data_IF_310013260823
#
_entry.id   IF_310013260823
#
_cell.length_a   1.000
_cell.length_b   1.000
_cell.length_c   1.000
_cell.angle_alpha   90.00
_cell.angle_beta   90.00
_cell.angle_gamma   90.00
#
_symmetry.space_group_name_H-M   'P 1'
#
loop_
_entity.id
_entity.type
_entity.pdbx_description
1 polymer ?
#
# COMPACT_ATOMS: atom_id res chain seq x y z
N UNK A 1 -2.24 -1.96 21.64
CA UNK A 1 -2.05 -0.84 21.01
C UNK A 1 -2.99 -1.12 19.70
N UNK A 2 -3.67 -0.40 19.81
CA UNK A 2 -4.64 -0.53 18.34
C UNK A 2 -3.90 -0.10 16.77
N UNK A 3 -3.38 -0.97 15.92
CA UNK A 3 -2.34 -0.51 15.22
C UNK A 3 -2.95 0.80 14.24
N UNK A 4 -1.67 1.82 14.03
CA UNK A 4 -1.48 2.44 13.26
C UNK A 4 -2.61 2.86 12.38
N UNK A 5 -2.92 1.53 11.36
CA UNK A 5 -3.67 1.33 10.62
C UNK A 5 -5.27 1.61 10.58
N UNK A 6 -5.03 0.89 12.09
CA UNK A 6 -6.99 1.17 12.36
C UNK A 6 -6.78 2.65 12.78
N UNK A 7 -5.90 3.28 13.22
CA UNK A 7 -5.84 5.01 13.88
C UNK A 7 -5.96 5.77 11.94
N UNK A 8 -5.29 5.05 11.21
CA UNK A 8 -5.20 5.47 10.00
C UNK A 8 -6.51 5.32 9.03
N UNK A 9 -7.27 4.35 8.92
CA UNK A 9 -8.55 3.75 8.76
C UNK A 9 -9.58 4.71 9.10
N UNK A 10 -9.79 5.30 10.70
CA UNK A 10 -10.37 5.62 11.52
C UNK A 10 -10.33 7.40 10.78
N UNK A 11 -8.88 7.85 10.69
CA UNK A 11 -8.15 9.41 10.66
C UNK A 11 -9.12 8.88 8.90
N UNK A 12 -9.00 8.61 7.72
CA UNK A 12 -9.94 8.37 7.11
C UNK A 12 -10.86 8.39 6.68
N UNK A 13 -11.55 7.95 7.91
CA UNK A 13 -12.72 7.61 7.59
C UNK A 13 -13.58 9.13 8.71
N UNK A 14 -13.02 9.26 9.57
CA UNK A 14 -13.36 10.69 9.97
C UNK A 14 -13.02 11.99 9.19
N UNK A 15 -11.75 12.16 8.27
CA UNK A 15 -11.58 13.19 7.31
C UNK A 15 -13.19 12.41 6.13
N UNK A 16 -13.01 11.69 5.89
CA UNK A 16 -14.03 11.58 4.43
C UNK A 16 -15.44 11.78 5.32
N UNK A 17 -15.75 11.73 6.63
CA UNK A 17 -16.87 11.73 7.28
C UNK A 17 -17.51 13.03 7.47
N UNK A 18 -15.87 13.81 8.04
CA UNK A 18 -16.24 15.51 8.04
C UNK A 18 -16.53 16.18 6.29
N UNK A 19 -15.36 15.55 5.62
CA UNK A 19 -16.22 16.39 4.04
C UNK A 19 -17.65 16.06 3.87
N UNK A 20 -17.80 14.93 3.64
CA UNK A 20 -19.19 14.50 3.69
C UNK A 20 -20.33 15.36 4.51
N UNK A 21 -19.84 15.62 6.20
CA UNK A 21 -20.45 15.97 6.98
C UNK A 21 -20.89 17.58 6.29
N UNK A 22 -19.23 18.17 5.51
CA UNK A 22 -19.81 19.38 5.30
C UNK A 22 -20.35 19.73 4.09
N UNK A 23 -20.49 19.01 2.91
CA UNK A 23 -20.96 18.67 2.01
C UNK A 23 -22.40 18.22 2.09
N UNK A 24 -22.98 17.31 2.88
CA UNK A 24 -24.41 17.47 3.36
C UNK A 24 -24.81 18.40 4.01
N UNK A 25 -23.84 19.38 5.03
CA UNK A 25 -24.46 20.16 5.38
C UNK A 25 -24.24 21.48 4.86
N UNK A 26 -23.62 22.12 3.68
CA UNK A 26 -23.92 23.07 3.10
C UNK A 26 -24.89 22.53 1.69
N UNK A 27 -25.01 20.95 1.40
CA UNK A 27 -25.67 20.90 0.50
C UNK A 27 -27.80 21.24 0.90
N UNK A 28 -27.71 20.77 2.38
CA UNK A 28 -28.85 21.18 3.03
C UNK A 28 -29.52 22.44 3.39
N UNK A 29 -28.51 22.91 3.21
CA UNK A 29 -28.24 24.80 3.48
C UNK A 29 -28.88 25.56 2.28
N UNK A 30 -28.25 24.76 1.23
CA UNK A 30 -28.90 25.09 -0.29
C UNK A 30 -30.15 24.47 -0.76
N UNK A 31 -30.49 23.94 -0.06
CA UNK A 31 -32.41 23.50 -0.23
C UNK A 31 -31.69 22.22 -0.93
N UNK A 32 -30.83 21.23 -1.33
CA UNK A 32 -31.09 20.04 -1.95
C UNK A 32 -30.61 18.85 -0.80
N UNK A 33 -32.02 17.93 -0.96
CA UNK A 33 -32.09 17.06 -0.25
C UNK A 33 -31.79 15.76 -0.57
N UNK A 34 -31.50 15.80 -1.82
CA UNK A 34 -31.97 14.68 -2.87
C UNK A 34 -30.48 13.67 -2.97
N UNK A 35 -30.89 12.24 -2.12
CA UNK A 35 -29.48 11.65 -2.32
C UNK A 35 -28.85 11.41 -3.73
N UNK A 36 -29.30 11.51 -4.94
CA UNK A 36 -28.96 10.86 -6.17
C UNK A 36 -27.86 12.36 -6.49
N UNK A 37 -28.23 13.66 -5.97
CA UNK A 37 -27.15 14.94 -5.43
C UNK A 37 -25.51 14.71 -4.94
N UNK A 38 -25.92 14.06 -3.68
CA UNK A 38 -24.96 13.70 -2.88
C UNK A 38 -24.23 12.39 -3.71
N UNK A 39 -24.75 11.48 -4.20
CA UNK A 39 -23.73 10.35 -4.91
C UNK A 39 -23.22 11.36 -6.51
N UNK A 40 -23.45 12.28 -6.81
CA UNK A 40 -23.37 12.81 -7.75
C UNK A 40 -21.50 13.27 -8.06
N UNK A 41 -21.82 14.04 -6.81
CA UNK A 41 -20.79 15.12 -6.48
C UNK A 41 -19.42 13.65 -5.42
N UNK A 42 -20.18 12.93 -4.95
CA UNK A 42 -19.39 12.27 -4.60
C UNK A 42 -18.19 11.02 -5.52
N UNK A 43 -18.90 11.01 -6.60
CA UNK A 43 -18.43 10.20 -7.92
C UNK A 43 -17.23 11.30 -8.26
N UNK A 44 -18.33 12.35 -8.14
CA UNK A 44 -17.04 13.42 -9.53
C UNK A 44 -16.58 14.07 -8.32
N UNK A 45 -15.79 14.09 -7.14
CA UNK A 45 -15.18 13.71 -6.01
C UNK A 45 -13.73 12.88 -6.33
N UNK A 46 -14.30 11.76 -6.36
CA UNK A 46 -13.41 10.51 -6.51
C UNK A 46 -12.25 10.59 -8.10
N UNK A 47 -13.63 11.11 -9.27
CA UNK A 47 -12.48 11.58 -10.03
C UNK A 47 -11.72 12.35 -10.59
N UNK A 48 -12.08 13.42 -9.35
CA UNK A 48 -10.91 14.97 -9.21
C UNK A 48 -9.85 13.92 -8.43
N UNK A 49 -10.26 13.40 -7.55
CA UNK A 49 -8.74 12.75 -6.82
C UNK A 49 -8.22 11.26 -7.40
N UNK A 50 -8.60 10.68 -8.83
CA UNK A 50 -8.16 9.92 -9.44
C UNK A 50 -7.15 10.75 -10.45
N UNK A 51 -7.70 11.94 -10.74
CA UNK A 51 -6.77 12.78 -11.42
C UNK A 51 -5.61 13.06 -11.07
N UNK A 52 -5.81 14.11 -9.64
CA UNK A 52 -5.24 14.64 -9.00
C UNK A 52 -4.04 13.84 -8.32
N UNK A 53 -4.73 12.85 -7.76
CA UNK A 53 -3.74 11.76 -6.62
C UNK A 53 -2.40 11.58 -7.03
N UNK A 54 -1.96 11.46 -8.47
CA UNK A 54 -0.04 10.76 -9.13
C UNK A 54 0.03 12.68 -8.35
N UNK A 55 -0.74 13.65 -8.48
CA UNK A 55 0.24 15.49 -8.41
C UNK A 55 0.30 14.88 -6.96
N UNK A 56 -0.54 14.97 -5.77
CA UNK A 56 -0.15 15.02 -4.28
C UNK A 56 0.56 13.50 -4.20
N UNK A 57 0.92 12.65 -4.73
CA UNK A 57 2.38 11.89 -4.25
C UNK A 57 3.60 12.58 -4.57
N UNK A 58 3.49 13.16 -6.03
CA UNK A 58 4.56 13.84 -6.09
C UNK A 58 5.06 15.13 -5.63
N UNK A 59 3.82 15.47 -5.27
CA UNK A 59 4.44 16.45 -3.59
C UNK A 59 4.91 16.24 -3.01
N UNK A 60 4.28 15.61 -2.11
CA UNK A 60 4.03 14.60 -0.72
C UNK A 60 5.62 14.28 -0.36
N UNK A 61 5.98 13.56 -1.76
CA UNK A 61 7.37 12.78 -1.84
C UNK A 61 8.06 13.61 -2.68
N UNK A 62 8.06 14.74 -2.70
CA UNK A 62 9.01 15.46 -3.28
C UNK A 62 9.71 14.77 -4.28
N UNK A 63 8.77 14.24 -5.33
CA UNK A 63 9.45 13.61 -6.61
C UNK A 63 10.08 14.57 -7.24
N UNK A 64 10.97 13.74 -8.16
CA UNK A 64 11.98 14.36 -8.70
C UNK A 64 12.41 13.50 -10.23
N UNK A 65 11.67 13.96 -11.18
CA UNK A 65 12.33 12.94 -12.76
C UNK A 65 13.74 13.33 -12.75
N UNK A 66 14.17 12.14 -13.18
CA UNK A 66 15.81 12.17 -13.26
C UNK A 66 15.36 11.92 -15.02
N UNK A 67 16.41 12.34 -15.52
CA UNK A 67 16.57 11.51 -17.23
C UNK A 67 17.75 10.43 -17.12
N UNK A 68 18.06 9.68 -18.32
CA UNK A 68 18.91 8.93 -18.70
C UNK A 68 19.94 9.42 -18.27
N UNK A 69 20.42 10.53 -18.51
CA UNK A 69 21.88 11.21 -18.29
C UNK A 69 21.99 11.97 -17.30
N UNK A 70 21.36 11.77 -16.07
CA UNK A 70 21.05 12.17 -14.43
C UNK A 70 21.36 10.82 -14.00
N UNK A 71 20.65 9.88 -14.03
CA UNK A 71 21.10 8.64 -13.89
C UNK A 71 20.76 7.51 -14.31
N UNK A 72 21.39 7.26 -15.47
CA UNK A 72 22.18 6.02 -16.37
C UNK A 72 21.40 4.63 -15.37
N UNK A 73 21.77 4.02 -14.73
CA UNK A 73 21.94 3.11 -14.35
C UNK A 73 20.79 2.49 -13.89
N UNK A 74 19.31 3.23 -13.07
CA UNK A 74 18.16 3.55 -12.75
C UNK A 74 17.17 3.42 -13.99
N UNK A 75 18.08 4.40 -15.08
CA UNK A 75 16.91 4.05 -16.42
C UNK A 75 16.91 3.06 -17.00
N UNK A 76 18.36 2.26 -17.00
CA UNK A 76 18.54 1.16 -18.00
C UNK A 76 17.71 0.04 -17.29
N UNK A 77 18.13 -0.43 -15.73
CA UNK A 77 17.05 -1.30 -14.89
C UNK A 77 16.08 -0.88 -15.23
N UNK A 78 15.30 0.09 -15.07
CA UNK A 78 13.42 0.52 -15.32
C UNK A 78 13.44 0.23 -17.07
N UNK A 79 13.97 0.57 -17.88
CA UNK A 79 13.40 0.30 -19.14
C UNK A 79 13.90 -1.13 -19.69
N UNK A 80 14.87 -1.86 -19.23
CA UNK A 80 14.71 -3.34 -19.02
C UNK A 80 13.73 -4.00 -17.94
N UNK A 81 13.09 -3.68 -17.17
CA UNK A 81 12.41 -4.19 -16.25
C UNK A 81 11.03 -3.97 -17.22
N UNK A 82 10.73 -2.64 -17.61
CA UNK A 82 9.29 -2.27 -18.53
C UNK A 82 9.39 -3.28 -19.63
N UNK A 83 10.51 -3.51 -20.58
CA UNK A 83 10.49 -4.63 -21.49
C UNK A 83 9.99 -5.93 -20.97
N UNK A 84 10.88 -5.99 -20.14
CA UNK A 84 10.08 -7.23 -19.88
C UNK A 84 8.95 -7.87 -19.45
N UNK A 85 8.25 -6.84 -18.62
CA UNK A 85 7.27 -6.41 -18.44
C UNK A 85 6.19 -6.89 -19.62
N UNK A 86 6.20 -6.45 -20.99
CA UNK A 86 5.40 -6.18 -22.26
C UNK A 86 4.73 -4.72 -21.96
N UNK A 87 5.08 -3.05 -21.35
CA UNK A 87 4.41 -2.43 -20.66
C UNK A 87 5.38 -1.05 -21.23
N UNK A 88 4.77 -0.14 -21.31
CA UNK A 88 5.78 1.25 -21.78
C UNK A 88 6.58 1.49 -20.52
N UNK A 89 7.96 2.03 -21.30
CA UNK A 89 8.09 2.45 -19.58
C UNK A 89 7.80 3.80 -18.65
N UNK A 90 8.11 3.63 -17.85
CA UNK A 90 7.55 4.42 -16.48
C UNK A 90 8.28 5.69 -16.24
N UNK A 91 7.48 6.83 -16.42
CA UNK A 91 8.88 8.13 -15.57
C UNK A 91 9.29 7.72 -14.41
N UNK A 92 10.97 7.78 -14.45
CA UNK A 92 11.43 7.63 -13.17
C UNK A 92 11.64 8.53 -12.45
N UNK A 93 11.32 8.60 -10.85
CA UNK A 93 11.95 9.42 -9.86
C UNK A 93 12.44 9.08 -9.05
N UNK A 94 12.94 10.11 -8.28
CA UNK A 94 13.98 9.96 -6.98
C UNK A 94 13.05 10.90 -6.07
N UNK A 95 12.76 10.09 -5.30
CA UNK A 95 12.54 11.47 -4.12
C UNK A 95 13.52 11.29 -2.85
N UNK A 96 13.91 12.06 -2.10
CA UNK A 96 15.22 12.83 -1.47
C UNK A 96 15.56 12.18 0.07
N UNK A 97 13.94 12.06 0.43
CA UNK A 97 14.02 10.71 1.73
C UNK A 97 15.04 10.00 1.79
N UNK A 98 15.50 10.24 3.16
CA UNK A 98 16.49 9.12 3.76
C UNK A 98 15.41 7.43 3.88
N UNK A 99 14.36 7.61 3.96
CA UNK A 99 13.34 6.69 4.75
C UNK A 99 13.24 5.70 3.27
N UNK A 100 14.39 4.44 3.37
CA UNK A 100 14.33 3.40 2.35
C UNK A 100 13.02 3.23 1.84
N UNK A 101 12.72 3.37 0.65
CA UNK A 101 11.70 3.05 0.22
C UNK A 101 11.28 3.03 -1.56
N UNK A 102 11.12 2.12 -2.69
CA UNK A 102 9.70 2.39 -3.13
C UNK A 102 8.55 2.08 -3.72
N UNK A 103 8.56 3.07 -4.93
CA UNK A 103 6.67 2.80 -4.92
C UNK A 103 6.38 3.15 -6.57
N UNK A 104 5.32 2.30 -6.67
CA UNK A 104 4.51 2.78 -8.26
C UNK A 104 3.44 3.65 -7.90
N UNK A 105 2.99 4.77 -9.05
CA UNK A 105 2.07 5.20 -9.26
C UNK A 105 1.36 5.26 -10.42
N UNK A 106 0.26 6.14 -10.50
CA UNK A 106 0.07 6.42 -11.89
C UNK A 106 -1.49 6.27 -12.20
N UNK A 107 -2.08 7.25 -13.08
CA UNK A 107 -3.71 6.60 -13.46
C UNK A 107 -3.29 4.90 -14.43
N UNK A 108 -2.53 5.05 -14.64
CA UNK A 108 -2.52 3.39 -15.35
C UNK A 108 -1.49 2.89 -16.23
N UNK A 109 -1.13 1.97 -16.40
CA UNK A 109 -0.13 1.81 -17.85
C UNK A 109 0.71 2.75 -18.62
N UNK A 110 -0.02 3.43 -18.81
CA UNK A 110 0.83 4.70 -19.81
C UNK A 110 1.14 5.57 -19.23
N UNK A 111 0.16 6.00 -18.03
CA UNK A 111 0.99 6.97 -17.31
C UNK A 111 1.82 6.52 -16.00
N UNK A 112 1.76 5.32 -15.90
CA UNK A 112 3.01 4.44 -15.18
C UNK A 112 4.56 5.25 -14.31
N UNK A 113 4.44 5.62 -13.10
CA UNK A 113 5.98 6.11 -12.78
C UNK A 113 6.31 5.41 -11.36
N UNK A 114 7.33 5.08 -11.77
CA UNK A 114 8.54 4.28 -10.50
C UNK A 114 9.50 5.55 -10.20
N UNK A 115 9.09 5.76 -8.37
CA UNK A 115 10.10 6.43 -7.44
C UNK A 115 10.84 5.18 -6.71
N UNK A 116 12.09 5.71 -6.50
CA UNK A 116 13.19 4.94 -5.53
C UNK A 116 13.18 6.76 -4.42
N UNK A 117 13.68 6.11 -3.66
CA UNK A 117 14.28 7.25 -2.57
C UNK A 117 15.71 7.08 -2.22
N UNK A 118 16.17 8.21 -2.04
CA UNK A 118 17.83 8.28 -1.76
C UNK A 118 18.15 6.95 -0.81
N UNK A 119 17.39 6.87 0.78
CA UNK A 119 17.25 5.67 1.23
C UNK A 119 17.85 4.57 0.79
N UNK A 120 16.80 4.27 0.09
CA UNK A 120 16.53 2.60 -0.69
C UNK A 120 17.66 2.48 -1.67
N UNK A 121 18.58 3.55 -1.97
CA UNK A 121 19.75 3.28 -3.07
C UNK A 121 20.65 3.29 -2.71
N UNK A 122 20.71 3.74 -1.24
CA UNK A 122 22.19 3.98 -0.20
C UNK A 122 22.01 2.69 0.46
N UNK A 123 20.39 2.06 0.77
CA UNK A 123 20.53 0.65 1.24
C UNK A 123 20.81 -0.31 0.69
N UNK A 124 20.70 -0.61 -0.39
CA UNK A 124 20.02 -1.82 -1.24
C UNK A 124 21.51 -1.60 -2.38
N UNK A 125 22.01 -3.06 -3.00
CA UNK A 125 22.76 -3.57 -3.74
C UNK A 125 21.76 -3.38 -5.40
N UNK A 126 22.58 -3.50 -6.36
CA UNK A 126 21.48 -3.60 -7.53
C UNK A 126 20.91 -4.52 -7.97
N UNK A 127 20.95 -5.24 -7.74
CA UNK A 127 20.41 -6.93 -7.87
C UNK A 127 19.14 -6.75 -7.27
N UNK A 128 19.14 -6.10 -5.59
CA UNK A 128 18.22 -5.98 -4.88
C UNK A 128 17.33 -5.20 -5.04
N UNK A 129 17.99 -3.61 -5.20
CA UNK A 129 17.11 -2.79 -5.78
C UNK A 129 16.41 -2.81 -7.20
N UNK A 130 16.55 -3.65 -7.81
CA UNK A 130 16.45 -4.38 -8.98
C UNK A 130 15.05 -5.20 -8.80
N UNK A 131 15.44 -5.75 -8.12
CA UNK A 131 14.09 -6.65 -7.35
C UNK A 131 12.85 -6.31 -6.74
N UNK A 132 13.17 -5.16 -6.14
CA UNK A 132 12.04 -4.31 -5.82
C UNK A 132 11.70 -3.38 -6.81
N UNK A 133 11.78 -3.01 -7.60
CA UNK A 133 11.98 -2.05 -8.96
C UNK A 133 11.10 -3.34 -10.12
N UNK A 134 11.16 -4.37 -9.91
CA UNK A 134 10.61 -5.52 -10.93
C UNK A 134 9.19 -5.62 -9.43
N UNK A 135 9.18 -5.49 -8.62
CA UNK A 135 7.84 -5.97 -7.94
C UNK A 135 7.25 -4.67 -8.26
N UNK A 136 7.68 -3.41 -7.95
CA UNK A 136 7.13 -1.82 -8.39
C UNK A 136 6.49 -2.19 -9.57
N UNK A 137 7.26 -3.12 -11.12
CA UNK A 137 6.68 -2.71 -12.14
C UNK A 137 5.42 -3.69 -12.54
N UNK A 138 5.03 -4.88 -11.56
CA UNK A 138 4.58 -5.46 -11.22
C UNK A 138 2.93 -4.93 -11.02
N UNK A 139 3.17 -4.02 -10.37
CA UNK A 139 2.11 -3.58 -9.76
C UNK A 139 1.41 -2.57 -10.83
N UNK A 140 2.21 -2.14 -11.48
CA UNK A 140 2.07 -1.37 -13.27
C UNK A 140 1.22 -1.89 -13.92
N UNK A 141 1.62 -3.20 -13.69
CA UNK A 141 1.40 -3.86 -15.58
C UNK A 141 -0.04 -4.74 -14.71
N UNK A 142 -0.14 -4.78 -13.48
CA UNK A 142 -1.28 -5.51 -12.96
C UNK A 142 -2.68 -4.21 -12.90
N UNK A 143 -2.39 -2.92 -12.87
CA UNK A 143 -3.12 -1.90 -12.60
C UNK A 143 -3.88 -1.84 -11.20
N UNK A 144 -2.90 -2.37 -10.12
CA UNK A 144 -2.81 -2.31 -8.89
C UNK A 144 -3.60 -1.24 -8.20
N UNK A 145 -2.97 0.19 -8.38
CA UNK A 145 -3.86 1.26 -8.08
C UNK A 145 -5.22 1.46 -8.71
N UNK A 146 -5.61 0.54 -9.47
CA UNK A 146 -7.20 1.22 -10.29
C UNK A 146 -7.60 -0.07 -9.66
N UNK A 147 -7.35 -1.30 -9.42
CA UNK A 147 -8.38 -2.01 -9.15
C UNK A 147 -8.70 -2.10 -7.37
N UNK A 148 -7.54 -1.49 -6.71
CA UNK A 148 -7.56 -0.78 -5.05
C UNK A 148 -8.68 0.22 -5.35
N UNK A 149 -8.28 1.37 -6.21
CA UNK A 149 -9.61 2.38 -5.97
C UNK A 149 -10.71 1.78 -5.92
N UNK A 150 -10.85 0.71 -7.38
CA UNK A 150 -12.37 0.35 -7.35
C UNK A 150 -12.80 -0.18 -6.46
N UNK A 151 -12.47 -1.16 -6.04
CA UNK A 151 -13.19 -1.96 -4.87
C UNK A 151 -12.92 -1.15 -3.38
N UNK A 152 -12.73 -0.32 -3.27
CA UNK A 152 -12.51 0.72 -2.32
C UNK A 152 -13.75 1.69 -1.91
N UNK A 153 -14.01 1.38 -3.65
CA UNK A 153 -15.56 1.79 -3.39
C UNK A 153 -16.48 1.73 -2.76
N UNK A 154 -16.73 0.02 -2.58
CA UNK A 154 -17.59 -0.62 -1.42
C UNK A 154 -17.48 0.01 -0.50
N UNK A 155 -16.72 -0.09 0.22
CA UNK A 155 -16.92 -0.17 1.61
C UNK A 155 -16.91 1.38 2.28
N UNK A 156 -16.54 2.70 1.09
CA UNK A 156 -16.73 3.79 1.28
C UNK A 156 -18.47 4.17 0.77
N UNK A 157 -19.34 3.40 0.28
CA UNK A 157 -20.90 3.56 -0.12
C UNK A 157 -21.38 2.98 1.13
N UNK A 158 -21.07 2.00 1.77
CA UNK A 158 -21.45 1.06 3.17
C UNK A 158 -21.06 2.53 3.92
N UNK A 159 -19.96 2.86 4.53
CA UNK A 159 -19.90 3.56 5.26
C UNK A 159 -20.87 5.16 5.17
N UNK A 160 -21.20 5.62 4.09
CA UNK A 160 -22.05 6.17 3.88
C UNK A 160 -23.41 6.06 3.89
N UNK A 161 -23.63 5.34 3.73
CA UNK A 161 -25.08 4.45 3.88
C UNK A 161 -25.07 4.74 5.40
N UNK A 162 -24.17 3.66 6.01
CA UNK A 162 -24.64 3.83 7.57
C UNK A 162 -24.81 5.06 8.35
N UNK A 163 -23.43 6.20 7.85
CA UNK A 163 -23.49 7.27 8.89
C UNK A 163 -25.12 7.94 8.09
N UNK A 164 -25.64 8.13 6.36
CA UNK A 164 -27.13 8.46 6.63
C UNK A 164 -28.11 8.21 7.65
N UNK A 165 -27.74 7.05 7.62
CA UNK A 165 -29.31 6.41 8.20
C UNK A 165 -28.97 6.35 9.94
N UNK A 166 -27.92 6.17 10.48
CA UNK A 166 -27.35 6.65 11.56
C UNK A 166 -27.94 8.05 12.32
N UNK A 167 -27.51 8.76 11.46
CA UNK A 167 -27.01 10.30 12.23
C UNK A 167 -28.20 11.50 11.25
N UNK A 168 -28.78 10.99 9.94
CA UNK A 168 -29.35 12.11 9.52
C UNK A 168 -30.81 11.40 9.10
N UNK A 169 -30.95 10.28 9.26
CA UNK A 169 -32.80 9.87 8.84
C UNK A 169 -33.60 10.80 9.47
N UNK A 170 -34.85 11.30 8.87
CA UNK A 170 -35.79 11.95 8.91
C UNK A 170 -36.42 11.84 10.61
N UNK A 171 -36.30 13.28 11.78
CA UNK A 171 -37.33 12.53 12.66
C UNK A 171 -38.31 11.72 12.70
N UNK A 172 -39.25 12.09 11.77
CA UNK A 172 -40.49 12.25 11.32
C UNK A 172 -40.69 10.56 10.69
N UNK A 173 -39.52 9.83 9.98
CA UNK A 173 -39.79 8.13 10.22
C UNK A 173 -38.68 7.63 11.03
N UNK A 174 -38.00 8.09 11.76
CA UNK A 174 -37.05 7.17 12.66
C UNK A 174 -38.28 5.61 13.56
N UNK A 175 -38.55 5.24 12.56
CA UNK A 175 -39.19 3.69 12.64
C UNK A 175 -37.46 2.93 13.60
N UNK A 176 -38.11 2.22 14.08
CA UNK A 176 -36.77 0.66 14.21
C UNK A 176 -36.56 0.18 13.53
N UNK A 177 -36.89 0.29 12.17
CA UNK A 177 -35.87 0.04 10.83
C UNK A 177 -35.18 0.84 10.36
N UNK A 178 -34.96 2.46 10.18
CA UNK A 178 -34.44 3.33 9.52
C UNK A 178 -32.41 3.20 10.04
N UNK A 179 -32.67 3.08 12.20
CA UNK A 179 -31.44 2.78 12.74
C UNK A 179 -30.94 1.17 12.26
N UNK A 180 -31.77 -0.16 12.08
CA UNK A 180 -31.68 -1.38 12.04
C UNK A 180 -30.94 -1.47 10.44
N UNK A 181 -31.09 -0.31 9.29
CA UNK A 181 -30.61 -0.45 8.42
C UNK A 181 -29.36 -0.19 8.13
N UNK A 182 -29.35 0.99 8.94
CA UNK A 182 -27.41 1.85 9.52
C UNK A 182 -26.96 1.24 10.20
N UNK A 183 -27.33 0.24 11.16
CA UNK A 183 -26.08 -0.55 11.84
C UNK A 183 -25.78 -1.37 10.71
N UNK A 184 -26.89 -2.56 9.80
CA UNK A 184 -26.37 -3.39 8.66
C UNK A 184 -25.31 -2.73 8.58
N UNK A 185 -25.74 -1.77 7.57
CA UNK A 185 -24.53 -0.61 6.27
C UNK A 185 -23.16 -0.42 7.14
N UNK A 186 -23.28 -0.37 8.56
CA UNK A 186 -21.82 -0.20 9.15
C UNK A 186 -21.12 -1.48 9.49
N UNK A 187 -22.23 -2.52 9.38
CA UNK A 187 -21.46 -4.08 9.68
C UNK A 187 -20.50 -4.56 8.24
N UNK A 188 -21.27 -3.73 7.42
CA UNK A 188 -20.79 -4.01 5.61
C UNK A 188 -19.86 -3.30 5.24
N UNK A 189 -20.04 -2.28 5.74
CA UNK A 189 -18.68 -1.39 5.90
C UNK A 189 -17.52 -2.13 6.17
N UNK A 190 -17.72 -2.75 7.65
CA UNK A 190 -16.20 -3.36 8.18
C UNK A 190 -15.71 -4.56 7.22
N UNK A 191 -16.81 -4.98 6.79
CA UNK A 191 -17.08 -6.71 6.45
C UNK A 191 -15.97 -5.97 5.07
N UNK A 192 -16.40 -5.05 4.54
CA UNK A 192 -15.64 -4.83 2.70
C UNK A 192 -14.49 -4.11 3.20
N UNK A 193 -14.31 -3.64 3.90
CA UNK A 193 -13.05 -2.91 4.23
C UNK A 193 -12.25 -4.02 4.70
N UNK A 194 -12.18 -5.16 5.41
CA UNK A 194 -11.41 -5.84 5.35
C UNK A 194 -11.29 -7.09 4.11
N UNK A 195 -12.43 -7.10 3.62
CA UNK A 195 -12.17 -7.35 1.93
C UNK A 195 -11.08 -6.64 0.99
N UNK A 196 -11.21 -5.28 1.15
CA UNK A 196 -10.01 -4.68 0.73
C UNK A 196 -8.65 -5.07 0.84
N UNK A 197 -8.95 -4.72 2.19
CA UNK A 197 -7.46 -5.23 2.99
C UNK A 197 -6.35 -6.45 2.87
N UNK A 198 -7.71 -7.52 2.42
CA UNK A 198 -7.22 -8.93 2.32
C UNK A 198 -6.64 -9.03 0.45
N UNK A 199 -7.37 -8.19 -0.40
CA UNK A 199 -7.07 -8.09 -1.63
C UNK A 199 -5.71 -7.58 -1.92
N UNK A 200 -5.85 -6.50 -1.34
CA UNK A 200 -4.38 -5.48 -1.14
C UNK A 200 -3.44 -6.44 -0.59
N UNK A 201 -3.08 -7.63 0.12
CA UNK A 201 -2.46 -8.40 0.28
C UNK A 201 -2.08 -9.16 -0.60
N UNK A 202 -2.91 -10.26 -1.13
CA UNK A 202 -2.93 -10.68 -1.98
C UNK A 202 -1.72 -10.20 -3.47
N UNK A 203 -2.16 -9.19 -3.12
CA UNK A 203 -1.72 -8.92 -4.85
C UNK A 203 -0.20 -8.48 -4.71
N UNK A 204 0.13 -8.04 -3.06
CA UNK A 204 1.90 -7.84 -2.64
C UNK A 204 2.33 -9.41 -3.26
N UNK A 205 1.77 -10.30 -3.16
CA UNK A 205 2.17 -11.45 -3.32
C UNK A 205 1.84 -12.20 -5.22
N UNK A 206 1.51 -11.71 -5.65
CA UNK A 206 1.73 -11.67 -7.44
C UNK A 206 2.40 -10.38 -7.76
N UNK A 207 3.22 -9.46 -7.08
CA UNK A 207 3.73 -8.94 -7.14
C UNK A 207 5.04 -9.36 -6.82
N UNK A 208 5.42 -9.50 -5.86
CA UNK A 208 6.60 -10.93 -5.56
C UNK A 208 6.70 -11.64 -6.76
N UNK A 209 5.70 -12.59 -7.31
CA UNK A 209 5.60 -13.44 -8.54
C UNK A 209 6.78 -12.78 -9.44
N UNK A 210 5.31 -11.52 -9.89
CA UNK A 210 5.94 -10.90 -11.00
C UNK A 210 7.67 -10.07 -11.32
N UNK A 211 7.89 -9.36 -9.76
CA UNK A 211 9.47 -9.67 -9.82
C UNK A 211 10.16 -10.62 -10.59
N UNK A 212 9.74 -11.87 -9.69
CA UNK A 212 11.04 -13.27 -10.20
C UNK A 212 10.50 -13.15 -11.54
N UNK A 213 9.24 -13.30 -12.26
CA UNK A 213 8.64 -13.77 -13.51
C UNK A 213 9.71 -12.60 -14.29
N UNK A 214 9.91 -11.37 -13.91
CA UNK A 214 10.70 -10.79 -14.61
C UNK A 214 12.49 -11.02 -14.60
N UNK A 215 12.46 -11.63 -13.92
CA UNK A 215 13.67 -12.44 -14.26
C UNK A 215 15.32 -11.91 -12.88
N UNK A 216 14.16 -11.72 -11.95
CA UNK A 216 15.17 -11.25 -10.44
C UNK A 216 14.94 -12.40 -9.79
N UNK A 217 15.99 -12.63 -8.92
CA UNK A 217 16.37 -13.59 -8.20
C UNK A 217 15.28 -13.62 -6.73
N UNK A 218 14.86 -14.52 -6.30
CA UNK A 218 14.30 -14.66 -5.25
C UNK A 218 14.81 -14.44 -3.89
N UNK A 219 16.11 -14.55 -3.57
CA UNK A 219 17.07 -14.12 -3.06
C UNK A 219 17.56 -13.00 -2.88
N UNK A 220 17.38 -12.21 -4.10
CA UNK A 220 17.89 -10.76 -3.97
C UNK A 220 16.71 -9.73 -3.26
N UNK A 221 15.02 -10.53 -4.17
CA UNK A 221 14.00 -10.02 -3.36
C UNK A 221 13.49 -9.84 -2.27
N UNK A 222 13.88 -11.60 -1.50
CA UNK A 222 14.33 -11.44 0.33
C UNK A 222 15.26 -10.94 0.98
N UNK A 223 16.04 -11.04 0.64
CA UNK A 223 16.90 -9.67 0.83
C UNK A 223 17.10 -8.43 1.20
N UNK A 224 16.15 -7.90 -0.13
CA UNK A 224 15.51 -6.33 -0.33
C UNK A 224 15.14 -6.30 0.86
N UNK A 225 13.60 -7.00 0.95
CA UNK A 225 12.52 -7.00 2.18
C UNK A 225 13.04 -6.94 3.27
N UNK A 226 14.66 -7.79 3.50
CA UNK A 226 14.83 -7.81 4.74
C UNK A 226 15.07 -6.57 5.27
N UNK A 227 16.12 -5.91 4.72
CA UNK A 227 16.90 -4.96 4.60
C UNK A 227 15.97 -3.61 4.77
N UNK A 228 14.95 -3.68 4.00
CA UNK A 228 13.75 -2.69 4.39
C UNK A 228 12.62 -2.49 5.46
N UNK A 229 12.99 -3.97 6.13
CA UNK A 229 12.53 -3.91 7.69
C UNK A 229 13.10 -2.89 8.18
N UNK A 230 14.92 -3.80 8.16
CA UNK A 230 15.98 -3.47 9.39
C UNK A 230 16.28 -1.82 9.02
N UNK A 231 16.22 -1.35 8.03
CA UNK A 231 16.61 0.43 7.59
C UNK A 231 15.24 1.00 8.32
N UNK A 232 13.67 0.27 7.87
CA UNK A 232 12.94 1.07 8.48
C UNK A 232 13.20 1.46 10.46
N UNK A 233 13.73 0.08 10.76
CA UNK A 233 13.33 0.60 12.12
C UNK A 233 14.85 1.25 12.85
N UNK A 234 15.44 1.37 12.13
CA UNK A 234 16.45 2.25 12.23
C UNK A 234 16.69 3.89 12.29
N UNK A 235 15.31 4.12 12.03
CA UNK A 235 14.99 5.64 11.87
C UNK A 235 14.21 6.46 13.07
N UNK A 236 14.88 7.27 13.43
CA UNK A 236 14.72 7.96 14.65
C UNK A 236 13.10 8.43 14.64
N UNK A 237 12.37 8.43 16.14
CA UNK A 237 11.34 8.53 16.17
C UNK A 237 10.51 9.87 15.68
N UNK A 238 11.63 10.90 15.42
CA UNK A 238 11.28 12.00 14.91
C UNK A 238 11.19 12.19 13.21
N UNK A 239 11.73 11.26 12.54
CA UNK A 239 11.78 11.24 11.39
C UNK A 239 10.67 10.22 10.78
N UNK A 240 10.30 9.54 11.81
CA UNK A 240 8.95 8.33 11.54
C UNK A 240 7.74 9.59 12.16
N UNK A 241 7.78 10.44 12.61
CA UNK A 241 6.46 11.64 12.85
C UNK A 241 6.43 12.16 11.63
N UNK A 242 7.65 12.82 11.01
CA UNK A 242 7.29 13.44 9.57
C UNK A 242 6.76 12.92 8.34
N UNK A 243 7.06 11.30 8.08
CA UNK A 243 6.84 10.56 7.67
C UNK A 243 5.24 9.61 8.28
N UNK A 244 4.14 10.10 8.98
CA UNK A 244 3.52 9.41 9.70
C UNK A 244 2.30 9.94 8.59
N UNK A 245 1.93 10.90 7.98
CA UNK A 245 1.11 11.25 6.68
C UNK A 245 1.53 10.65 5.98
N UNK A 246 2.03 9.84 5.37
CA UNK A 246 3.01 9.27 3.92
C UNK A 246 3.43 7.69 3.80
N UNK A 247 3.17 7.30 5.55
CA UNK A 247 3.12 5.64 5.81
C UNK A 247 3.13 4.74 4.87
N UNK A 248 0.94 5.39 3.96
CA UNK A 248 0.51 4.38 3.18
C UNK A 248 1.01 3.97 1.51
N UNK A 249 2.68 4.62 1.62
CA UNK A 249 3.09 4.64 0.14
C UNK A 249 4.48 3.79 0.57
N UNK A 250 4.34 3.49 1.98
CA UNK A 250 5.75 2.51 1.84
C UNK A 250 5.42 0.96 2.12
N UNK A 251 6.44 0.37 1.89
CA UNK A 251 6.47 -1.10 1.19
C UNK A 251 6.21 -2.16 2.33
N UNK A 252 6.89 -1.90 3.76
CA UNK A 252 6.68 -1.95 4.85
C UNK A 252 6.41 -0.94 5.84
N UNK A 253 5.47 -1.21 6.86
CA UNK A 253 5.24 -0.44 7.89
C UNK A 253 6.26 -0.12 8.66
N UNK A 254 6.58 0.50 8.78
CA UNK A 254 7.70 1.39 10.26
C UNK A 254 7.45 1.19 11.36
N UNK A 255 5.70 1.10 11.86
CA UNK A 255 5.75 0.72 13.30
C UNK A 255 5.87 -0.69 13.62
N UNK A 256 5.56 -1.66 12.82
CA UNK A 256 5.55 -3.25 12.89
C UNK A 256 7.20 -3.43 12.61
N UNK A 257 7.99 -2.68 12.22
CA UNK A 257 9.43 -2.89 11.94
C UNK A 257 10.49 -3.89 12.75
N UNK A 258 9.79 -2.84 14.27
CA UNK A 258 10.74 -3.67 15.30
C UNK A 258 10.39 -4.59 15.85
N UNK A 259 8.53 -5.45 15.35
CA UNK A 259 8.14 -6.59 15.77
C UNK A 259 8.54 -7.45 14.61
N UNK A 260 8.89 -7.54 13.97
CA UNK A 260 9.04 -8.04 12.24
C UNK A 260 10.43 -8.62 12.49
N UNK A 261 11.44 -7.35 12.96
CA UNK A 261 13.10 -7.48 13.27
C UNK A 261 13.28 -9.21 13.91
N UNK A 262 12.45 -9.14 14.89
CA UNK A 262 12.42 -10.06 16.20
C UNK A 262 12.60 -11.64 15.31
N UNK A 263 11.33 -11.43 14.49
CA UNK A 263 11.14 -13.02 13.76
C UNK A 263 12.09 -12.88 12.60
N UNK A 264 12.39 -12.30 11.78
CA UNK A 264 13.61 -11.97 10.80
C UNK A 264 14.61 -12.04 11.36
N UNK A 265 15.42 -11.97 12.13
CA UNK A 265 16.72 -12.30 12.91
C UNK A 265 17.24 -13.86 13.02
N UNK A 266 15.93 -14.96 13.01
CA UNK A 266 15.98 -16.20 13.24
C UNK A 266 16.40 -16.94 11.76
N UNK A 267 16.63 -15.52 10.53
CA UNK A 267 16.52 -15.87 8.85
C UNK A 267 17.87 -16.16 8.45
N UNK A 268 18.17 -14.62 8.78
CA UNK A 268 19.87 -14.02 9.01
C UNK A 268 20.98 -15.01 10.08
N UNK A 269 21.03 -16.32 9.66
CA UNK A 269 22.09 -17.31 10.24
C UNK A 269 23.47 -16.84 10.83
N UNK A 270 23.83 -16.80 9.54
CA UNK A 270 25.42 -16.00 9.59
C UNK A 270 25.32 -14.05 10.12
N UNK A 271 24.36 -13.39 10.06
CA UNK A 271 24.11 -11.92 10.61
C UNK A 271 25.05 -11.44 9.43
N UNK A 272 25.09 -11.44 8.29
CA UNK A 272 25.63 -10.65 7.56
C UNK A 272 24.77 -9.66 6.90
N UNK A 273 24.02 -9.73 7.55
CA UNK A 273 22.14 -8.76 6.93
C UNK A 273 22.08 -8.96 5.87
N UNK A 274 21.71 -10.20 5.05
CA UNK A 274 21.45 -10.55 3.88
C UNK A 274 20.57 -11.66 3.91
N UNK A 275 19.98 -12.39 3.01
CA UNK A 275 19.21 -13.17 2.92
C UNK A 275 19.59 -14.08 1.81
N UNK A 276 20.64 -14.81 1.81
CA UNK A 276 21.44 -15.46 0.70
C UNK A 276 20.49 -16.77 0.02
N UNK A 277 20.40 -17.49 -1.18
CA UNK A 277 19.92 -18.72 -1.23
C UNK A 277 19.70 -20.12 -0.57
N UNK A 278 20.79 -20.13 0.04
CA UNK A 278 21.20 -21.17 1.07
C UNK A 278 20.24 -20.88 2.14
N UNK A 279 20.64 -19.51 3.00
CA UNK A 279 19.21 -18.93 4.17
C UNK A 279 17.93 -20.02 3.38
N UNK A 280 17.51 -19.18 2.64
CA UNK A 280 16.32 -19.45 1.62
C UNK A 280 15.76 -20.59 1.78
N UNK A 281 16.47 -21.54 1.36
CA UNK A 281 16.41 -23.29 0.82
C UNK A 281 15.96 -23.93 2.86
N UNK A 282 16.38 -23.08 3.67
CA UNK A 282 16.23 -23.31 5.22
C UNK A 282 15.29 -22.92 5.70
N UNK A 283 14.86 -21.85 5.57
CA UNK A 283 13.66 -21.29 5.27
C UNK A 283 12.27 -22.12 5.16
N UNK A 284 12.70 -22.54 3.59
CA UNK A 284 11.77 -23.15 2.81
C UNK A 284 11.04 -24.39 3.60
N UNK A 285 11.96 -25.01 4.27
CA UNK A 285 12.08 -26.75 5.15
C UNK A 285 11.26 -25.94 6.80
N UNK A 286 11.38 -24.66 7.15
CA UNK A 286 11.12 -24.32 8.41
C UNK A 286 9.48 -23.93 8.43
N UNK A 287 8.45 -24.82 9.52
CA UNK A 287 7.18 -24.17 9.49
C UNK A 287 7.05 -22.79 10.18
N UNK A 288 6.46 -21.75 9.72
CA UNK A 288 6.40 -20.39 9.70
C UNK A 288 5.38 -19.93 11.02
N UNK A 289 5.07 -20.45 12.29
CA UNK A 289 3.65 -20.04 13.07
C UNK A 289 4.08 -18.36 13.22
N UNK A 290 2.66 -17.82 13.06
CA UNK A 290 2.60 -16.31 13.06
C UNK A 290 1.62 -16.54 14.72
N UNK A 291 2.28 -15.93 15.67
CA UNK A 291 1.29 -15.29 16.63
C UNK A 291 -0.19 -15.16 16.77
N UNK A 292 -1.22 -15.50 17.54
CA UNK A 292 -2.73 -14.98 17.23
C UNK A 292 -2.32 -13.82 17.23
N UNK A 293 -1.78 -12.43 18.38
CA UNK A 293 -1.76 -10.94 17.88
C UNK A 293 -0.88 -11.07 16.09
N UNK A 294 0.03 -11.60 15.73
CA UNK A 294 0.35 -11.56 14.23
C UNK A 294 -0.68 -11.24 13.41
N UNK A 295 -1.08 -12.28 13.28
CA UNK A 295 -2.35 -12.99 12.32
C UNK A 295 -3.49 -11.98 12.56
N UNK A 296 -3.74 -11.07 13.79
CA UNK A 296 -4.68 -10.09 13.97
C UNK A 296 -4.68 -9.26 13.01
N UNK A 297 -3.51 -8.50 13.62
CA UNK A 297 -2.33 -7.46 13.04
C UNK A 297 -2.90 -7.49 11.18
N UNK A 298 -2.03 -8.47 10.97
CA UNK A 298 -2.14 -8.96 9.61
C UNK A 298 -3.70 -8.60 9.00
N UNK A 299 -4.80 -9.10 9.77
CA UNK A 299 -5.89 -8.98 9.52
C UNK A 299 -6.09 -7.58 8.92
N UNK A 300 -5.43 -6.33 9.73
CA UNK A 300 -5.92 -5.24 9.69
C UNK A 300 -4.55 -4.44 8.71
N UNK A 301 -4.17 -5.17 8.04
CA UNK A 301 -3.26 -4.33 7.08
C UNK A 301 -3.34 -4.58 6.04
N UNK A 302 -2.84 -3.51 5.05
CA UNK A 302 -2.61 -3.67 3.82
C UNK A 302 -1.50 -4.45 2.95
N UNK A 303 -0.45 -4.81 3.28
CA UNK A 303 0.66 -5.43 3.49
C UNK A 303 0.72 -6.60 4.53
N UNK A 304 1.21 -7.84 3.65
CA UNK A 304 1.46 -9.31 5.07
C UNK A 304 2.61 -9.29 5.17
N UNK A 305 2.91 -10.10 6.75
CA UNK A 305 3.72 -9.82 7.03
C UNK A 305 5.01 -10.59 6.31
N UNK A 306 5.91 -10.00 6.28
CA UNK A 306 7.56 -9.93 5.94
C UNK A 306 7.74 -11.51 6.20
N UNK A 307 8.01 -12.10 7.26
CA UNK A 307 7.93 -13.11 7.05
C UNK A 307 7.35 -14.41 6.12
N UNK A 308 6.04 -14.48 6.06
CA UNK A 308 5.44 -15.03 5.04
C UNK A 308 5.42 -14.83 3.37
N UNK A 309 5.89 -13.36 3.21
CA UNK A 309 6.44 -12.89 1.95
C UNK A 309 7.87 -14.02 1.94
N UNK A 310 8.96 -13.74 2.73
CA UNK A 310 10.20 -14.39 2.12
C UNK A 310 10.24 -15.85 2.60
N UNK A 311 9.00 -16.55 3.04
CA UNK A 311 8.33 -17.82 2.88
C UNK A 311 8.33 -18.01 1.62
N UNK A 312 6.68 -16.89 1.11
CA UNK A 312 6.82 -17.65 -0.26
C UNK A 312 7.63 -17.89 -1.07
N UNK A 313 8.74 -16.31 -0.79
CA UNK A 313 9.67 -16.54 -2.38
C UNK A 313 10.79 -17.45 -2.15
N UNK A 314 10.84 -18.09 -0.97
CA UNK A 314 11.80 -19.49 -0.89
C UNK A 314 11.31 -20.61 -1.78
N UNK A 315 9.69 -20.80 -1.89
CA UNK A 315 8.90 -21.32 -2.90
C UNK A 315 9.72 -21.55 -4.09
N UNK A 316 9.82 -20.18 -5.01
CA UNK A 316 10.06 -19.85 -6.28
C UNK A 316 11.48 -20.37 -6.20
N UNK A 317 11.57 -21.40 -7.59
CA UNK A 317 12.87 -21.76 -8.36
C UNK A 317 12.85 -21.07 -9.41
N UNK A 318 14.29 -20.17 -9.94
CA UNK A 318 14.64 -20.05 -11.06
C UNK A 318 14.90 -20.99 -11.98
N UNK A 319 14.16 -21.39 -12.92
CA UNK A 319 13.70 -22.04 -13.89
C UNK A 319 15.24 -22.12 -15.28
#
# INVERSE_FOLDING_TARGET
MIGLQLRMGLLLGVLFGIIYAIVVMIGTYLGFHDFYFYLIISAGLMIVQYFIGPKIVEWTMQVRYVTKKDNPRLHEMVESLARKAGIPCPRVGISPTNLPNAFAFGRGIKDGRICVTSGIMALLDEQELRAVVGHEMSHLKNRDVLTITILSVIPMLMYRLAFQFLFFGNRRERGSNTVLIGIAAFVFYFITNLLVLYASRIREYFADRGSIALGNSPSSLASALYKLVYGAARIDKEDLRQVEGIKAFFASDPSRAWQEIRELKQLDRDRNGTIDQAELDLIRRKDIRLTTADKFMELMSTHPNMLKRIKQLSSYRLG
#
